data_IF_551605642002
#
_entry.id   IF_551605642002
#
_cell.length_a   1.000
_cell.length_b   1.000
_cell.length_c   1.000
_cell.angle_alpha   90.00
_cell.angle_beta   90.00
_cell.angle_gamma   90.00
#
_symmetry.space_group_name_H-M   'P 1'
#
loop_
_entity.id
_entity.type
_entity.pdbx_description
1 polymer ?
#
# COMPACT_ATOMS: atom_id res chain seq x y z
N UNK A 1 8.73 15.50 16.40
CA UNK A 1 7.61 15.41 17.42
C UNK A 1 7.66 14.08 17.78
N UNK A 2 8.25 13.01 18.34
CA UNK A 2 7.37 11.71 18.52
C UNK A 2 5.93 11.42 17.98
N UNK A 3 5.89 10.42 16.61
CA UNK A 3 4.45 10.18 16.40
C UNK A 3 3.11 9.11 17.01
N UNK A 4 4.44 8.76 18.19
CA UNK A 4 3.19 8.12 19.51
C UNK A 4 3.22 6.22 18.99
N UNK A 5 3.99 6.04 17.80
CA UNK A 5 4.76 4.67 17.23
C UNK A 5 5.77 4.17 16.72
N UNK A 6 6.10 3.39 17.73
CA UNK A 6 7.47 2.95 17.81
C UNK A 6 7.91 3.02 16.39
N UNK A 7 9.22 3.31 16.24
CA UNK A 7 10.05 3.61 14.58
C UNK A 7 9.97 2.01 14.01
N UNK A 8 10.46 0.98 14.94
CA UNK A 8 10.52 -0.57 14.06
C UNK A 8 8.98 -0.68 13.33
N UNK A 9 7.49 -0.58 14.13
CA UNK A 9 6.16 -0.47 13.97
C UNK A 9 5.90 0.43 12.76
N UNK A 10 6.34 1.44 12.45
CA UNK A 10 6.34 2.81 11.57
C UNK A 10 6.89 2.23 9.99
N UNK A 11 7.92 1.55 10.21
CA UNK A 11 8.72 1.37 9.18
C UNK A 11 7.79 -0.11 8.89
N UNK A 12 7.49 -1.19 9.49
CA UNK A 12 6.91 -2.53 9.12
C UNK A 12 5.72 -1.31 8.53
N UNK A 13 4.50 -0.16 9.00
CA UNK A 13 3.40 -0.57 8.13
C UNK A 13 3.87 0.71 6.73
N UNK A 14 4.76 1.42 6.64
CA UNK A 14 5.24 1.58 6.18
C UNK A 14 5.62 1.25 4.64
N UNK A 15 6.83 -0.14 4.99
CA UNK A 15 7.22 -1.32 4.15
C UNK A 15 5.71 -1.86 3.29
N UNK A 16 4.55 -2.40 3.69
CA UNK A 16 3.68 -2.90 3.97
C UNK A 16 2.83 -2.21 2.11
N UNK A 17 2.70 -0.71 3.42
CA UNK A 17 2.11 0.11 1.84
C UNK A 17 2.70 0.45 0.67
N UNK A 18 4.28 0.43 0.77
CA UNK A 18 5.00 0.70 -0.32
C UNK A 18 5.22 -0.52 -1.41
N UNK A 19 5.11 -1.68 -0.53
CA UNK A 19 5.19 -3.11 -1.17
C UNK A 19 3.58 -3.12 -2.15
N UNK A 20 2.90 -2.88 -1.57
CA UNK A 20 1.34 -3.32 -1.62
C UNK A 20 1.50 -1.72 -2.81
N UNK A 21 1.90 -1.43 -3.08
CA UNK A 21 1.67 0.06 -4.06
C UNK A 21 2.83 -0.13 -5.39
N UNK A 22 3.49 -1.07 -5.39
CA UNK A 22 5.01 -1.36 -6.19
C UNK A 22 4.31 -2.43 -6.97
N UNK A 23 3.55 -3.72 -5.82
CA UNK A 23 2.87 -4.44 -6.72
C UNK A 23 1.83 -4.32 -7.43
N UNK A 24 0.65 -3.17 -7.20
CA UNK A 24 -0.02 -2.71 -7.92
C UNK A 24 0.64 -1.74 -9.39
N UNK A 25 1.57 -1.01 -9.39
CA UNK A 25 2.07 0.03 -10.30
C UNK A 25 2.78 -0.78 -11.04
N UNK A 26 3.14 -2.67 -10.80
CA UNK A 26 3.79 -3.13 -11.75
C UNK A 26 2.91 -4.39 -12.88
N UNK A 27 1.66 -4.01 -11.90
CA UNK A 27 0.32 -5.00 -13.37
C UNK A 27 0.76 -4.77 -14.63
N UNK A 28 0.72 -5.92 -15.42
CA UNK A 28 0.90 -5.66 -16.75
C UNK A 28 -0.39 -5.22 -17.18
N UNK A 29 -1.76 -5.18 -16.76
CA UNK A 29 -2.64 -4.08 -17.32
C UNK A 29 -2.31 -3.15 -17.06
N UNK A 30 -1.52 -2.28 -16.38
CA UNK A 30 -1.12 -0.92 -15.88
C UNK A 30 -0.45 -0.42 -17.46
N UNK A 31 0.59 -1.47 -17.73
CA UNK A 31 1.23 -0.99 -18.72
C UNK A 31 1.26 -0.84 -20.08
N UNK A 32 0.54 -1.49 -20.06
CA UNK A 32 -0.60 -2.03 -21.83
C UNK A 32 -1.44 -0.43 -21.86
N UNK A 33 -2.06 0.11 -20.91
CA UNK A 33 -3.03 1.21 -20.78
C UNK A 33 -2.17 2.47 -21.26
N UNK A 34 -1.16 2.66 -20.59
CA UNK A 34 -0.04 3.75 -20.39
C UNK A 34 0.92 3.56 -21.94
N UNK A 35 1.15 2.95 -22.32
CA UNK A 35 1.95 2.81 -23.21
C UNK A 35 3.50 3.12 -22.53
N UNK A 36 3.73 3.08 -21.16
CA UNK A 36 5.25 2.72 -20.42
C UNK A 36 5.08 2.02 -19.64
N UNK A 37 6.26 1.00 -19.87
CA UNK A 37 6.74 -0.01 -18.64
C UNK A 37 6.89 0.17 -17.53
N UNK A 38 6.59 1.51 -17.02
CA UNK A 38 7.27 1.49 -15.60
C UNK A 38 5.87 2.39 -14.71
N UNK A 39 5.61 1.60 -13.33
CA UNK A 39 4.60 2.07 -12.87
C UNK A 39 5.38 3.02 -11.72
N UNK A 40 4.28 4.02 -11.50
CA UNK A 40 4.74 5.21 -10.63
C UNK A 40 4.30 5.10 -8.92
N UNK A 41 5.08 4.95 -8.33
CA UNK A 41 4.67 5.51 -6.88
C UNK A 41 5.11 6.11 -6.34
N UNK A 42 4.45 7.34 -4.82
CA UNK A 42 4.74 8.36 -4.29
C UNK A 42 4.84 7.62 -2.86
N UNK A 43 5.25 8.60 -2.10
CA UNK A 43 5.58 8.13 -0.62
C UNK A 43 5.26 9.98 -0.13
N UNK A 44 4.51 10.13 0.64
CA UNK A 44 4.36 11.57 0.89
C UNK A 44 4.33 11.46 2.59
N UNK A 45 4.90 12.64 3.29
CA UNK A 45 4.71 12.15 4.89
C UNK A 45 4.83 13.89 4.85
N UNK A 46 3.80 14.16 5.80
CA UNK A 46 3.15 15.21 6.61
C UNK A 46 3.34 15.14 7.96
N UNK A 47 3.12 16.29 8.48
CA UNK A 47 2.94 16.54 10.25
C UNK A 47 1.40 17.44 9.78
N UNK A 48 0.84 17.13 11.25
CA UNK A 48 -0.56 17.60 11.32
C UNK A 48 -0.85 18.91 12.90
N UNK A 49 -1.14 19.82 12.86
CA UNK A 49 -0.87 20.64 13.76
C UNK A 49 -0.74 20.38 15.36
N UNK A 50 -1.70 19.22 15.06
CA UNK A 50 -1.48 18.34 16.41
C UNK A 50 -0.57 17.73 16.68
N UNK A 51 0.55 17.71 16.04
CA UNK A 51 1.82 16.98 16.43
C UNK A 51 2.39 15.74 15.31
N UNK A 52 0.84 14.85 14.96
CA UNK A 52 0.64 13.64 14.38
C UNK A 52 1.56 13.56 12.84
N UNK A 53 1.94 12.48 12.35
CA UNK A 53 2.22 12.24 11.30
C UNK A 53 1.04 11.60 10.39
N UNK A 54 1.26 11.89 9.18
CA UNK A 54 0.74 11.90 8.10
C UNK A 54 1.34 10.74 7.33
N UNK A 55 0.98 9.92 7.09
CA UNK A 55 1.85 8.91 5.52
C UNK A 55 0.80 8.72 4.10
N UNK A 56 1.10 9.46 3.28
CA UNK A 56 0.04 9.28 2.45
C UNK A 56 1.02 8.00 1.30
N UNK A 57 0.68 6.32 0.38
CA UNK A 57 1.05 6.07 -0.47
C UNK A 57 -0.09 5.95 -1.82
N UNK A 58 0.71 6.47 -2.94
CA UNK A 58 -0.48 6.46 -4.08
C UNK A 58 0.89 5.98 -5.05
N UNK A 59 -0.11 4.79 -5.64
CA UNK A 59 0.32 4.08 -6.73
C UNK A 59 -0.72 4.76 -7.99
N UNK A 60 -0.74 4.13 -9.30
CA UNK A 60 -0.79 4.14 -10.27
C UNK A 60 -1.40 3.02 -10.93
N UNK A 61 -1.58 1.70 -10.02
CA UNK A 61 -2.20 0.91 -10.57
C UNK A 61 -3.67 0.48 -10.47
N UNK A 62 -3.47 -0.51 -11.14
CA UNK A 62 -5.56 -0.76 -11.64
C UNK A 62 -6.30 -0.45 -10.19
N UNK A 63 -6.20 0.20 -9.35
CA UNK A 63 -6.92 0.17 -7.94
C UNK A 63 -7.70 -0.96 -7.55
N UNK A 64 -8.45 -0.31 -6.68
CA UNK A 64 -8.95 -1.96 -5.57
C UNK A 64 -10.16 -2.25 -6.07
N UNK A 65 -10.44 -3.31 -6.32
CA UNK A 65 -11.88 -3.76 -6.84
C UNK A 65 -13.00 -3.33 -5.79
N UNK A 66 -14.21 -2.41 -6.21
CA UNK A 66 -15.28 -2.03 -5.90
C UNK A 66 -15.43 -2.98 -4.21
N UNK A 67 -15.89 -4.37 -4.99
CA UNK A 67 -16.42 -5.57 -4.21
C UNK A 67 -15.67 -5.45 -2.84
N UNK A 68 -13.99 -5.67 -3.06
CA UNK A 68 -13.05 -5.90 -1.64
C UNK A 68 -12.77 -4.62 -0.98
N UNK A 69 -12.54 -3.44 -1.66
CA UNK A 69 -12.98 -1.73 -0.95
C UNK A 69 -13.14 -1.89 0.94
N UNK A 70 -14.53 -2.60 0.77
CA UNK A 70 -15.20 -2.77 2.49
C UNK A 70 -13.78 -3.76 3.60
N UNK A 71 -13.19 -4.59 2.84
CA UNK A 71 -12.78 -5.24 3.58
C UNK A 71 -11.01 -5.08 3.42
N UNK A 72 -10.70 -4.54 2.66
CA UNK A 72 -9.21 -4.40 2.46
C UNK A 72 -8.67 -3.94 3.40
N UNK A 73 -8.52 -3.56 4.77
CA UNK A 73 -8.41 -3.54 5.84
C UNK A 73 -8.25 -5.05 6.64
N UNK A 74 -8.98 -5.74 6.22
CA UNK A 74 -9.68 -7.03 7.40
C UNK A 74 -8.36 -8.24 6.90
N UNK A 75 -8.26 -8.87 7.97
CA UNK A 75 -7.40 -10.02 8.26
C UNK A 75 -7.43 -10.60 7.62
N UNK A 76 -6.05 -10.82 6.79
CA UNK A 76 -6.31 -11.78 5.29
C UNK A 76 -6.89 -11.87 3.87
N UNK A 77 -7.38 -10.30 3.70
CA UNK A 77 -8.32 -10.56 2.38
C UNK A 77 -6.82 -10.10 1.47
N UNK A 78 -6.75 -10.39 0.15
CA UNK A 78 -5.80 -10.47 -0.82
C UNK A 78 -6.65 -10.44 -2.01
N UNK A 79 -6.03 -9.97 -2.90
CA UNK A 79 -6.83 -9.70 -4.35
C UNK A 79 -6.09 -10.43 -5.11
N UNK A 80 -4.36 -10.85 -4.85
CA UNK A 80 -3.30 -11.28 -5.33
C UNK A 80 -3.76 -13.03 -5.82
N UNK A 81 -3.68 -13.66 -7.15
CA UNK A 81 -3.78 -14.81 -7.38
C UNK A 81 -2.49 -15.86 -6.55
N UNK A 82 -2.75 -16.98 -6.21
CA UNK A 82 -1.46 -17.39 -5.64
C UNK A 82 0.15 -17.70 -6.14
N UNK A 83 0.62 -17.22 -5.15
CA UNK A 83 2.11 -18.88 -5.16
C UNK A 83 2.93 -18.18 -4.17
N UNK A 84 2.97 -18.96 -3.18
CA UNK A 84 4.00 -19.30 -2.29
C UNK A 84 4.30 -17.78 -1.07
N UNK A 85 3.45 -17.73 0.21
CA UNK A 85 3.66 -16.95 1.10
C UNK A 85 2.82 -16.89 2.13
N UNK A 86 3.02 -16.52 3.22
CA UNK A 86 2.04 -15.96 4.05
C UNK A 86 1.34 -14.42 3.59
N UNK A 87 0.32 -14.39 2.54
CA UNK A 87 0.12 -12.99 1.93
C UNK A 87 -1.41 -13.18 2.73
N UNK A 88 -2.13 -11.22 2.91
CA UNK A 88 -3.36 -11.72 3.69
C UNK A 88 -3.04 -10.36 4.78
N UNK A 89 -1.74 -10.30 5.14
CA UNK A 89 -1.26 -9.55 6.65
C UNK A 89 -0.89 -7.81 6.04
N UNK A 90 -0.72 -7.28 4.73
CA UNK A 90 0.07 -6.23 4.22
C UNK A 90 -0.77 -5.18 4.40
N UNK A 91 -2.00 -5.18 4.57
CA UNK A 91 -3.22 -3.78 4.68
C UNK A 91 -3.77 -4.10 6.76
N UNK A 92 -3.61 -5.53 6.54
CA UNK A 92 -3.88 -5.46 8.38
C UNK A 92 -3.03 -5.51 9.15
N UNK A 93 -2.14 -5.19 9.12
CA UNK A 93 -1.23 -4.39 10.08
C UNK A 93 -1.05 -3.05 10.23
N UNK A 94 -2.06 -2.48 9.74
CA UNK A 94 -2.37 -0.44 9.68
C UNK A 94 -3.27 -0.91 10.63
#
# INVERSE_FOLDING_TARGET
>A
GDPGVPATELVTIVGNLVDNAIDAAADPSVATARGDDRGRVELSLSRTDAGGLIVEVADDGPGVDPAVRPRVLEFGVTTKAGDAGPRGVGLALV
#
